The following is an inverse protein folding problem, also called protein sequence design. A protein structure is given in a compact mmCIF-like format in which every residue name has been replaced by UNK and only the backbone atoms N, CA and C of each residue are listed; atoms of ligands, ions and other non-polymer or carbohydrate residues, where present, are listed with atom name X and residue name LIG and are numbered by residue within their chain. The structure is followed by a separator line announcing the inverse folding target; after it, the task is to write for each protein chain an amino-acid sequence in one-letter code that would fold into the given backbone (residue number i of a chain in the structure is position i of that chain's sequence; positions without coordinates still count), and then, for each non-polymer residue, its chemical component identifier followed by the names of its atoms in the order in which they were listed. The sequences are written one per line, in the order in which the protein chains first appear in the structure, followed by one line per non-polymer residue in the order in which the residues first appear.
data_IF_517987003946
#
_entry.id   IF_517987003946
#
_cell.length_a   1.000
_cell.length_b   1.000
_cell.length_c   1.000
_cell.angle_alpha   90.00
_cell.angle_beta   90.00
_cell.angle_gamma   90.00
#
_symmetry.space_group_name_H-M   'P 1'
#
loop_
_entity.id
_entity.type
_entity.pdbx_description
1 polymer ?
#
# COMPACT_ATOMS: atom_id res chain seq x y z
N UNK A 1 35.30 -1.21 17.62
CA UNK A 1 33.86 -0.95 16.74
C UNK A 1 33.40 -1.96 16.68
N UNK A 2 32.28 -2.33 17.74
CA UNK A 2 31.53 -3.24 18.46
C UNK A 2 30.45 -2.94 17.16
N UNK A 3 30.14 -4.16 16.79
CA UNK A 3 28.98 -4.42 15.39
C UNK A 3 27.74 -4.90 16.86
N UNK A 4 26.88 -3.89 16.92
CA UNK A 4 25.38 -4.24 17.51
C UNK A 4 24.83 -5.12 16.68
N UNK A 5 24.74 -6.20 16.27
CA UNK A 5 23.79 -7.13 15.87
C UNK A 5 22.19 -6.97 16.32
N UNK A 6 21.57 -5.94 16.14
CA UNK A 6 20.73 -5.99 16.64
C UNK A 6 19.82 -6.90 16.48
N UNK A 7 19.59 -8.40 16.90
CA UNK A 7 18.84 -9.29 16.38
C UNK A 7 17.23 -8.41 16.89
N UNK A 8 16.77 -8.68 15.16
CA UNK A 8 15.36 -7.77 14.81
C UNK A 8 14.62 -8.35 16.22
N UNK A 9 13.73 -7.76 16.61
CA UNK A 9 12.81 -8.12 17.77
C UNK A 9 11.99 -8.71 17.44
N UNK A 10 11.08 -9.57 17.68
CA UNK A 10 10.39 -10.60 18.12
C UNK A 10 8.90 -10.13 16.86
N UNK A 11 8.83 -8.86 17.24
CA UNK A 11 7.41 -8.04 16.45
C UNK A 11 8.29 -7.84 15.20
N UNK A 12 9.27 -7.32 14.68
CA UNK A 12 10.20 -7.00 13.57
C UNK A 12 9.76 -8.35 12.80
N UNK A 13 10.20 -9.13 13.49
CA UNK A 13 9.75 -10.76 12.30
C UNK A 13 8.79 -11.36 11.96
N UNK A 14 7.64 -11.11 13.36
CA UNK A 14 6.11 -10.90 12.90
C UNK A 14 5.38 -9.90 11.43
N UNK A 15 5.98 -8.86 11.69
CA UNK A 15 5.63 -7.91 10.77
C UNK A 15 6.08 -8.29 9.59
N UNK A 16 7.46 -8.61 9.38
CA UNK A 16 8.36 -8.90 7.73
C UNK A 16 7.91 -10.25 7.43
N UNK A 17 7.19 -11.50 8.50
CA UNK A 17 6.56 -12.43 7.78
C UNK A 17 5.22 -11.87 7.11
N UNK A 18 4.32 -11.32 8.17
CA UNK A 18 3.13 -10.43 7.33
C UNK A 18 3.52 -10.15 6.17
N UNK A 19 4.30 -8.91 5.88
CA UNK A 19 4.20 -8.58 4.62
C UNK A 19 4.99 -9.77 3.58
N UNK A 20 5.69 -10.16 3.87
CA UNK A 20 6.50 -11.79 3.01
C UNK A 20 5.17 -12.20 2.70
N UNK A 21 3.97 -12.79 3.40
CA UNK A 21 2.86 -13.86 3.32
C UNK A 21 1.86 -12.59 2.28
N UNK A 22 1.85 -11.60 2.51
CA UNK A 22 1.19 -10.74 1.76
C UNK A 22 1.55 -10.26 0.35
N UNK A 23 2.74 -10.03 0.11
CA UNK A 23 3.07 -10.27 -1.06
C UNK A 23 3.39 -11.18 -1.86
N UNK A 24 3.58 -12.35 -1.36
CA UNK A 24 3.59 -13.90 -2.49
C UNK A 24 2.21 -13.69 -2.73
N UNK A 25 0.90 -13.48 -2.59
CA UNK A 25 -0.25 -13.83 -3.04
C UNK A 25 -0.21 -12.48 -4.23
N UNK A 26 0.76 -11.66 -4.62
CA UNK A 26 0.41 -11.02 -5.41
C UNK A 26 1.44 -10.70 -6.54
N UNK A 27 1.15 -10.69 -7.91
CA UNK A 27 2.42 -10.52 -8.82
C UNK A 27 2.35 -8.74 -9.17
N UNK A 28 3.37 -8.36 -9.09
CA UNK A 28 3.93 -6.82 -9.18
C UNK A 28 4.21 -6.75 -10.54
N UNK A 29 4.64 -7.61 -11.27
CA UNK A 29 5.40 -7.46 -12.51
C UNK A 29 4.86 -6.10 -13.82
N UNK A 30 3.75 -5.54 -13.32
CA UNK A 30 3.18 -4.46 -14.07
C UNK A 30 3.48 -3.18 -13.99
N UNK A 31 4.24 -2.44 -14.95
CA UNK A 31 4.75 -1.23 -14.86
C UNK A 31 4.08 -0.45 -13.60
N UNK A 32 5.12 0.82 -13.27
CA UNK A 32 5.11 1.83 -12.20
C UNK A 32 4.36 2.52 -12.72
N UNK A 33 3.14 2.72 -12.36
CA UNK A 33 2.01 3.80 -12.61
C UNK A 33 1.07 3.61 -13.41
N UNK A 34 0.96 1.78 -13.69
CA UNK A 34 -0.14 1.67 -14.69
C UNK A 34 -1.33 0.99 -13.57
N UNK A 35 -2.44 1.22 -13.45
CA UNK A 35 -3.77 1.21 -13.01
C UNK A 35 -3.86 -0.34 -12.58
N UNK A 36 -3.32 -1.36 -13.34
CA UNK A 36 -3.41 -2.47 -13.00
C UNK A 36 -2.28 -2.82 -11.84
N UNK A 37 -0.91 -2.37 -11.45
CA UNK A 37 -0.07 -1.81 -10.02
C UNK A 37 -0.78 -1.07 -9.08
N UNK A 38 -1.31 -0.21 -9.43
CA UNK A 38 -2.53 0.41 -8.11
C UNK A 38 -3.65 -0.65 -7.82
N UNK A 39 -4.63 -1.33 -8.67
CA UNK A 39 -5.03 -2.45 -8.06
C UNK A 39 -4.59 -3.40 -7.47
N UNK A 40 -3.19 -3.97 -7.87
CA UNK A 40 -2.41 -5.00 -7.44
C UNK A 40 -2.08 -4.40 -5.92
N UNK A 41 -1.58 -2.85 -5.50
CA UNK A 41 -0.94 -2.25 -4.47
C UNK A 41 -2.47 -2.14 -3.35
N UNK A 42 -3.79 -1.99 -3.88
CA UNK A 42 -4.68 -2.37 -3.20
C UNK A 42 -5.23 -3.37 -2.84
N UNK A 43 -4.86 -4.43 -3.58
CA UNK A 43 -5.19 -6.08 -2.78
C UNK A 43 -3.76 -6.28 -2.03
N UNK A 44 -2.94 -5.53 -1.80
CA UNK A 44 -1.90 -5.68 -1.22
C UNK A 44 -1.82 -5.22 0.47
N UNK A 45 -2.42 -4.01 0.30
CA UNK A 45 -2.91 -3.43 1.37
C UNK A 45 -4.24 -4.06 2.24
N UNK A 46 -5.18 -4.61 1.43
CA UNK A 46 -6.15 -5.68 2.01
C UNK A 46 -5.37 -6.72 2.66
N UNK A 47 -4.68 -7.54 1.87
CA UNK A 47 -4.08 -8.59 2.30
C UNK A 47 -2.79 -8.43 3.65
N UNK A 48 -2.52 -7.31 3.56
CA UNK A 48 -1.89 -7.07 4.61
C UNK A 48 -2.38 -6.65 5.83
N UNK A 49 -4.09 -6.09 5.95
CA UNK A 49 -4.47 -5.64 7.30
C UNK A 49 -4.60 -6.88 7.33
N UNK A 50 -5.52 -7.70 6.96
CA UNK A 50 -5.71 -8.99 7.39
C UNK A 50 -4.75 -10.45 7.94
N UNK A 51 -3.64 -10.06 6.98
CA UNK A 51 -2.58 -10.85 8.11
C UNK A 51 -2.14 -10.15 9.63
N UNK A 52 -2.12 -8.77 9.22
CA UNK A 52 -1.79 -8.23 10.96
C UNK A 52 -3.04 -8.31 12.07
N UNK A 53 -4.17 -8.48 11.33
CA UNK A 53 -5.61 -8.75 12.21
C UNK A 53 -4.92 -10.28 13.32
N UNK A 54 -4.50 -11.02 12.50
CA UNK A 54 -3.54 -11.69 13.75
C UNK A 54 -3.07 -11.63 14.67
N UNK A 55 -1.79 -10.79 14.42
CA UNK A 55 -0.81 -10.46 15.78
C UNK A 55 -0.70 -8.95 15.56
N UNK A 56 -1.52 -8.09 15.04
CA UNK A 56 -1.60 -6.59 15.41
C UNK A 56 -2.62 -6.19 14.78
N UNK A 57 -3.56 -6.37 15.60
CA UNK A 57 -5.22 -5.69 15.67
C UNK A 57 -5.33 -4.19 15.27
N UNK A 58 -4.44 -3.79 16.20
CA UNK A 58 -4.74 -1.99 15.86
C UNK A 58 -3.77 -1.60 14.99
N UNK A 59 -2.99 -2.18 14.55
CA UNK A 59 -2.18 -1.86 12.96
C UNK A 59 -3.40 -1.65 11.89
N UNK A 60 -3.87 -3.27 12.26
CA UNK A 60 -4.39 -3.60 11.10
C UNK A 60 -6.08 -2.44 11.03
N UNK A 61 -6.40 -2.28 12.00
CA UNK A 61 -7.56 -1.50 11.96
C UNK A 61 -7.30 -0.08 11.20
N UNK A 62 -6.23 0.22 11.95
CA UNK A 62 -5.74 1.42 11.50
C UNK A 62 -5.47 1.85 9.78
N UNK A 63 -4.49 0.43 8.94
CA UNK A 63 -4.58 0.27 7.66
C UNK A 63 -5.80 0.09 6.89
N UNK A 64 -6.82 -0.73 7.77
CA UNK A 64 -8.30 -0.17 6.86
C UNK A 64 -9.01 0.84 7.38
N UNK A 65 -8.68 1.58 7.96
CA UNK A 65 -9.36 3.32 8.25
C UNK A 65 -8.71 3.78 6.99
N UNK A 66 -7.09 3.54 6.93
CA UNK A 66 -6.65 4.40 6.25
C UNK A 66 -7.42 4.09 4.49
N UNK A 67 -7.47 2.47 4.34
CA UNK A 67 -8.04 2.01 3.03
C UNK A 67 -9.61 2.12 3.22
N UNK A 68 -10.29 2.55 3.77
CA UNK A 68 -11.44 2.80 3.73
C UNK A 68 -11.87 4.21 3.75
N UNK A 69 -10.79 4.98 4.05
CA UNK A 69 -10.66 6.20 4.00
C UNK A 69 -10.70 6.93 2.01
N UNK A 70 -11.64 6.94 1.49
CA UNK A 70 -11.71 7.57 0.57
C UNK A 70 -10.82 9.05 0.29
N UNK A 71 -9.77 8.90 -0.21
CA UNK A 71 -8.85 9.96 -0.65
C UNK A 71 -9.75 10.79 -1.19
N UNK A 72 -9.93 12.03 -0.44
CA UNK A 72 -10.26 13.13 -1.36
C UNK A 72 -8.73 13.94 -0.93
N UNK A 73 -7.98 14.46 -1.99
CA UNK A 73 -7.18 15.71 -2.35
C UNK A 73 -5.66 15.47 -2.84
N UNK A 74 -5.38 14.18 -2.97
CA UNK A 74 -4.02 14.21 -3.07
C UNK A 74 -3.41 13.83 -4.96
N UNK A 75 -4.28 13.63 -5.18
CA UNK A 75 -3.97 13.19 -7.26
C UNK A 75 -3.77 14.77 -7.74
N UNK A 76 -3.00 15.05 -8.47
CA UNK A 76 -3.05 16.20 -9.49
C UNK A 76 -3.67 15.10 -10.38
N UNK A 77 -5.28 15.32 -10.68
CA UNK A 77 -5.91 15.06 -11.79
C UNK A 77 -5.05 15.68 -13.16
N UNK A 78 -4.98 15.02 -13.96
CA UNK A 78 -4.01 15.45 -15.34
C UNK A 78 -5.06 17.01 -15.48
N UNK A 79 -4.20 18.25 -15.94
CA UNK A 79 -5.23 19.10 -16.33
C UNK A 79 -6.31 18.66 -17.77
N UNK A 80 -7.28 19.03 -17.43
CA UNK A 80 -8.45 18.70 -18.87
C UNK A 80 -7.42 19.58 -19.75
N UNK A 81 -7.34 19.43 -21.04
CA UNK A 81 -7.57 19.04 -22.39
C UNK A 81 -8.19 20.67 -22.36
N UNK A 82 -7.08 22.18 -22.69
CA UNK A 82 -7.88 23.32 -22.95
C UNK A 82 -8.85 22.99 -24.04
N UNK A 83 -10.02 23.57 -23.85
CA UNK A 83 -11.42 23.58 -24.78
C UNK A 83 -11.25 24.79 -25.36
N UNK A 84 -11.16 24.16 -27.26
CA UNK A 84 -10.68 25.16 -27.87
C UNK A 84 -11.64 26.15 -27.92
N UNK A 85 -11.52 27.49 -27.29
CA UNK A 85 -12.08 28.47 -28.00
C UNK A 85 -12.82 28.55 -29.56
N UNK A 86 -13.90 28.21 -29.29
CA UNK A 86 -14.89 28.56 -30.60
C UNK A 86 -14.86 30.14 -30.52
N UNK A 87 -14.14 30.76 -31.38
CA UNK A 87 -13.92 31.88 -31.66
C UNK A 87 -14.82 31.28 -33.43
N UNK A 88 -16.15 31.86 -33.17
CA UNK A 88 -16.79 32.73 -34.37
C UNK A 88 -17.74 33.78 -33.95
#
# INVERSE_FOLDING_TARGET
MSRYVTEPAPHDAALRAAIAAAADTLNFDAPPGSPERQRTLGRFVSALADRLALGFPQSAAALRALAGSSATSGHPAPPAPPQPERQQ
#
